data_IF_345515706348
#
_entry.id   IF_345515706348
#
_cell.length_a   1.000
_cell.length_b   1.000
_cell.length_c   1.000
_cell.angle_alpha   90.00
_cell.angle_beta   90.00
_cell.angle_gamma   90.00
#
_symmetry.space_group_name_H-M   'P 1'
#
loop_
_entity.id
_entity.type
_entity.pdbx_description
1 polymer ?
#
# COMPACT_ATOMS: atom_id res chain seq x y z
N UNK A 1 11.63 27.33 -16.66
CA UNK A 1 12.70 27.51 -15.73
C UNK A 1 12.83 25.96 -15.50
N UNK A 2 14.13 25.55 -15.99
CA UNK A 2 14.63 24.14 -15.70
C UNK A 2 14.55 23.78 -13.64
N UNK A 3 14.58 22.20 -13.68
CA UNK A 3 15.19 21.76 -12.47
C UNK A 3 15.84 22.00 -11.94
N UNK A 4 16.98 22.79 -12.56
CA UNK A 4 18.21 23.56 -11.95
C UNK A 4 17.90 24.44 -11.36
N UNK A 5 16.98 25.35 -12.26
CA UNK A 5 16.85 26.57 -11.22
C UNK A 5 16.56 26.95 -10.30
N UNK A 6 15.63 25.56 -9.96
CA UNK A 6 14.87 25.24 -8.14
C UNK A 6 16.26 24.93 -7.39
N UNK A 7 16.91 24.06 -7.83
CA UNK A 7 18.49 23.53 -6.83
C UNK A 7 19.32 24.55 -6.61
N UNK A 8 19.67 25.58 -7.40
CA UNK A 8 19.84 26.56 -7.25
C UNK A 8 19.55 27.75 -5.18
N UNK A 9 18.51 27.18 -5.35
CA UNK A 9 17.14 28.05 -4.12
C UNK A 9 17.39 27.44 -2.89
N UNK A 10 18.41 26.04 -2.97
CA UNK A 10 18.15 25.43 -1.54
C UNK A 10 19.04 25.90 -0.52
N UNK A 11 18.55 26.74 0.61
CA UNK A 11 19.81 26.91 1.73
C UNK A 11 20.34 26.40 1.88
N UNK A 12 21.73 26.25 2.73
CA UNK A 12 22.93 25.58 3.49
C UNK A 12 22.13 24.67 4.12
N UNK A 13 21.43 25.10 5.19
CA UNK A 13 20.55 24.72 6.16
C UNK A 13 19.41 23.65 5.70
N UNK A 14 18.80 23.69 4.56
CA UNK A 14 18.12 22.22 3.89
C UNK A 14 19.06 21.61 3.57
N UNK A 15 20.10 21.86 2.83
CA UNK A 15 21.38 20.98 2.30
C UNK A 15 21.72 19.85 3.63
N UNK A 16 21.67 20.79 4.59
CA UNK A 16 22.59 20.18 5.85
C UNK A 16 21.29 19.33 6.53
N UNK A 17 19.86 19.53 6.11
CA UNK A 17 18.87 18.50 6.85
C UNK A 17 18.93 17.35 5.69
N UNK A 18 18.75 18.10 4.53
CA UNK A 18 18.91 16.04 3.14
C UNK A 18 20.15 15.81 3.43
N UNK A 19 21.31 16.02 3.68
CA UNK A 19 22.52 15.20 3.89
C UNK A 19 22.42 14.31 5.50
N UNK A 20 22.15 14.92 6.55
CA UNK A 20 21.77 14.47 7.60
C UNK A 20 20.55 13.15 7.73
N UNK A 21 19.56 13.90 6.65
CA UNK A 21 18.37 12.81 6.53
C UNK A 21 18.66 11.38 5.67
N UNK A 22 19.84 11.58 5.01
CA UNK A 22 19.97 10.45 3.54
C UNK A 22 21.71 9.83 3.76
N UNK A 23 22.47 10.78 4.75
CA UNK A 23 23.52 10.01 4.95
C UNK A 23 24.62 10.21 4.02
N UNK A 24 24.32 11.33 3.52
CA UNK A 24 25.47 12.17 2.22
C UNK A 24 26.70 12.85 3.09
N UNK A 25 27.93 12.25 2.73
CA UNK A 25 29.11 12.55 3.58
C UNK A 25 29.86 13.54 3.52
N UNK A 26 30.28 14.34 4.15
CA UNK A 26 31.10 15.50 3.49
C UNK A 26 32.21 15.83 2.47
N UNK A 27 32.19 14.77 2.10
CA UNK A 27 33.27 14.31 0.55
C UNK A 27 32.47 14.87 -0.63
N UNK A 28 31.13 14.46 -0.64
CA UNK A 28 29.78 15.15 -1.97
C UNK A 28 29.78 16.57 -1.38
N UNK A 29 29.77 16.75 -0.61
CA UNK A 29 29.58 18.33 -0.41
C UNK A 29 30.93 19.16 -0.57
N UNK A 30 31.94 18.66 -0.60
CA UNK A 30 33.30 19.34 -1.45
C UNK A 30 33.59 19.33 -2.35
N UNK A 31 33.08 18.23 -3.11
CA UNK A 31 33.27 18.19 -4.54
C UNK A 31 32.13 19.20 -4.96
N UNK A 32 31.01 19.61 -4.63
CA UNK A 32 29.90 20.40 -5.42
C UNK A 32 30.13 21.61 -4.98
N UNK A 33 31.56 22.12 -3.99
CA UNK A 33 31.69 23.60 -4.01
C UNK A 33 33.07 24.11 -4.98
N UNK A 34 33.78 23.19 -5.41
CA UNK A 34 34.79 23.25 -6.13
C UNK A 34 34.61 23.64 -7.46
N UNK A 35 33.33 23.54 -8.20
CA UNK A 35 32.66 24.40 -9.65
C UNK A 35 33.05 23.08 -10.79
N UNK A 36 32.82 21.63 -10.01
CA UNK A 36 32.77 20.65 -11.34
C UNK A 36 30.83 20.67 -11.16
N UNK A 37 30.62 20.13 -12.69
CA UNK A 37 29.54 19.63 -12.92
C UNK A 37 29.10 18.24 -12.47
N UNK A 38 28.28 18.19 -10.92
CA UNK A 38 28.39 16.35 -11.12
C UNK A 38 26.54 16.17 -11.53
N UNK A 39 26.91 15.50 -12.33
CA UNK A 39 25.63 14.98 -13.05
C UNK A 39 24.87 13.91 -11.63
N UNK A 40 23.29 14.23 -11.94
CA UNK A 40 22.46 13.90 -11.17
C UNK A 40 22.94 11.90 -10.94
N UNK A 41 23.16 11.39 -12.51
CA UNK A 41 23.99 10.19 -11.92
C UNK A 41 24.78 10.12 -11.51
N UNK A 42 26.09 10.68 -11.66
CA UNK A 42 27.57 10.72 -10.75
C UNK A 42 27.37 10.73 -9.36
N UNK A 43 26.14 11.59 -9.03
CA UNK A 43 25.75 11.55 -7.46
C UNK A 43 25.12 10.48 -6.60
N UNK A 44 24.63 9.67 -7.67
CA UNK A 44 23.47 8.53 -7.37
C UNK A 44 24.67 7.36 -7.36
N UNK A 45 25.34 7.00 -8.41
CA UNK A 45 26.55 6.20 -8.13
C UNK A 45 27.17 6.69 -7.16
N UNK A 46 27.68 7.92 -6.39
CA UNK A 46 28.85 7.85 -5.68
C UNK A 46 27.75 7.62 -4.17
N UNK A 47 26.33 8.32 -4.13
CA UNK A 47 25.77 7.88 -2.93
C UNK A 47 25.62 6.30 -3.03
N UNK A 48 25.05 5.44 -4.34
CA UNK A 48 25.55 3.89 -4.24
C UNK A 48 26.52 3.18 -3.82
N UNK A 49 27.63 3.70 -4.29
CA UNK A 49 29.51 3.40 -4.04
C UNK A 49 29.38 3.80 -2.08
N UNK A 50 29.30 4.36 -1.94
CA UNK A 50 29.72 5.64 -0.04
C UNK A 50 28.50 3.78 0.47
N UNK A 51 27.13 4.02 0.01
CA UNK A 51 26.18 2.81 0.48
C UNK A 51 26.90 1.70 1.16
N UNK A 52 27.11 1.21 -0.44
CA UNK A 52 28.33 -0.28 -0.18
C UNK A 52 29.61 -0.32 0.15
N UNK A 53 29.90 0.53 0.18
CA UNK A 53 31.09 0.53 1.35
C UNK A 53 30.91 0.88 2.68
N UNK A 54 29.85 1.38 3.30
CA UNK A 54 29.39 1.77 4.75
C UNK A 54 29.75 0.64 5.62
N UNK A 55 29.38 -0.58 5.17
CA UNK A 55 29.68 -1.83 5.72
C UNK A 55 30.50 -2.69 6.54
N UNK A 56 30.56 -3.16 7.41
CA UNK A 56 31.89 -3.56 7.77
C UNK A 56 31.52 -4.80 6.97
N UNK A 57 30.49 -5.71 6.74
CA UNK A 57 30.39 -7.25 6.82
C UNK A 57 30.20 -7.77 4.94
N UNK A 58 30.89 -8.32 4.53
CA UNK A 58 30.44 -9.11 3.05
C UNK A 58 29.08 -9.56 3.53
N UNK A 59 28.39 -8.94 2.54
CA UNK A 59 27.20 -9.36 2.10
C UNK A 59 26.69 -11.01 2.39
N UNK A 60 26.11 -11.64 2.94
CA UNK A 60 25.88 -13.15 2.45
C UNK A 60 24.53 -13.06 1.60
N UNK A 61 23.64 -12.47 2.09
CA UNK A 61 22.20 -12.46 0.83
C UNK A 61 22.28 -11.41 0.41
N UNK A 62 21.43 -11.32 -0.70
CA UNK A 62 21.56 -10.23 -1.28
C UNK A 62 20.04 -10.13 -1.98
N UNK A 63 18.77 -9.55 -1.00
CA UNK A 63 17.70 -9.71 -1.56
C UNK A 63 16.97 -9.46 -2.49
N UNK A 64 16.17 -9.39 -3.37
CA UNK A 64 15.67 -8.70 -4.93
C UNK A 64 14.29 -8.40 -4.24
N UNK A 65 14.00 -7.26 -4.44
CA UNK A 65 12.90 -6.98 -3.61
C UNK A 65 11.87 -5.95 -4.92
N UNK A 66 10.99 -6.76 -5.34
CA UNK A 66 10.71 -5.89 -6.56
C UNK A 66 9.10 -5.38 -6.41
N UNK A 67 9.16 -4.01 -6.69
CA UNK A 67 8.05 -3.17 -5.90
C UNK A 67 7.40 -2.94 -7.26
N UNK A 68 5.42 -2.97 -7.27
CA UNK A 68 4.65 -3.20 -8.36
C UNK A 68 3.85 -1.53 -8.08
N UNK A 69 3.84 -0.74 -9.15
CA UNK A 69 3.72 0.46 -9.39
C UNK A 69 4.39 1.73 -8.66
N UNK A 70 5.21 1.28 -7.80
CA UNK A 70 6.43 2.86 -7.80
C UNK A 70 7.60 2.10 -7.42
N UNK A 71 8.36 3.59 -7.56
CA UNK A 71 10.10 3.91 -7.73
C UNK A 71 10.39 4.66 -6.90
N UNK A 72 11.63 4.45 -6.46
CA UNK A 72 12.49 5.70 -5.58
C UNK A 72 12.20 7.19 -5.97
N UNK A 73 11.78 7.37 -7.28
CA UNK A 73 11.14 8.93 -7.47
C UNK A 73 10.11 8.62 -6.96
N UNK A 74 9.12 8.10 -7.23
CA UNK A 74 7.43 8.43 -7.09
C UNK A 74 7.58 9.19 -5.02
N UNK A 75 6.88 10.39 -5.00
CA UNK A 75 6.70 11.18 -3.68
C UNK A 75 5.69 10.23 -2.52
N UNK A 76 5.11 8.88 -2.93
CA UNK A 76 4.02 8.50 -2.24
C UNK A 76 5.28 6.72 -1.38
N UNK A 77 6.45 6.64 -2.04
CA UNK A 77 7.38 5.50 -1.73
C UNK A 77 7.43 5.36 -0.16
N UNK A 78 7.73 6.69 0.21
CA UNK A 78 7.76 6.51 1.77
C UNK A 78 6.39 5.87 2.92
N UNK A 79 5.53 5.86 1.91
CA UNK A 79 3.87 5.26 2.58
C UNK A 79 4.02 3.53 2.61
N UNK A 80 5.02 3.02 1.57
CA UNK A 80 4.74 1.97 1.46
C UNK A 80 6.32 1.40 1.94
N UNK A 81 6.59 1.87 2.74
CA UNK A 81 8.09 1.70 3.26
C UNK A 81 9.04 0.27 3.18
N UNK A 82 8.39 0.66 1.86
CA UNK A 82 9.97 -0.75 1.11
C UNK A 82 10.95 0.02 1.28
N UNK A 83 11.90 1.56 1.04
CA UNK A 83 13.36 1.94 1.41
C UNK A 83 13.55 1.82 2.77
N UNK A 84 12.36 2.29 3.91
CA UNK A 84 12.53 2.16 5.24
C UNK A 84 13.06 0.64 5.37
N UNK A 85 12.39 -0.30 5.19
CA UNK A 85 12.42 -1.41 5.60
C UNK A 85 13.67 -1.94 5.16
N UNK A 86 14.25 -1.67 3.65
CA UNK A 86 15.58 -2.09 3.19
C UNK A 86 16.63 -1.36 3.98
N UNK A 87 16.91 -0.17 4.30
CA UNK A 87 17.80 1.08 5.01
C UNK A 87 17.97 0.32 6.72
N UNK A 88 16.82 0.00 7.16
CA UNK A 88 16.73 -0.37 8.26
C UNK A 88 17.37 -2.13 8.03
N UNK A 89 16.88 -2.74 7.29
CA UNK A 89 18.13 -4.29 7.54
C UNK A 89 19.41 -3.82 7.05
N UNK A 90 19.90 -3.22 6.13
CA UNK A 90 21.50 -3.17 5.68
C UNK A 90 21.89 -2.53 7.13
N UNK A 91 21.15 -1.75 7.61
CA UNK A 91 21.82 -1.14 8.93
C UNK A 91 21.98 -2.27 9.91
N UNK A 92 20.92 -2.40 10.17
CA UNK A 92 20.75 -3.44 11.40
C UNK A 92 21.50 -4.97 11.27
N UNK A 93 21.70 -5.20 10.10
CA UNK A 93 22.86 -6.62 9.69
C UNK A 93 24.21 -6.11 9.40
N UNK A 94 24.80 -4.79 9.62
CA UNK A 94 25.73 -4.21 9.14
C UNK A 94 26.58 -4.95 7.91
N UNK A 95 25.25 -5.06 6.91
CA UNK A 95 25.82 -5.13 5.65
C UNK A 95 25.32 -6.58 5.33
N UNK A 96 25.17 -7.70 6.25
CA UNK A 96 24.93 -9.23 6.12
C UNK A 96 23.97 -9.45 4.81
N UNK A 97 22.97 -8.86 4.88
CA UNK A 97 21.87 -8.76 4.05
C UNK A 97 22.08 -7.30 3.65
N UNK A 98 22.19 -7.03 1.90
CA UNK A 98 21.69 -6.03 1.50
C UNK A 98 20.39 -6.55 0.46
N UNK A 99 19.52 -5.20 0.39
CA UNK A 99 18.30 -5.04 -0.64
C UNK A 99 18.22 -4.71 -1.77
N UNK A 100 18.35 -5.22 -3.00
CA UNK A 100 18.22 -4.57 -4.15
C UNK A 100 16.85 -4.35 -4.68
N UNK A 101 16.51 -3.00 -4.47
CA UNK A 101 14.84 -2.67 -4.91
C UNK A 101 15.07 -2.44 -6.48
N UNK A 102 13.87 -3.26 -7.02
CA UNK A 102 13.47 -2.71 -8.37
C UNK A 102 12.20 -2.27 -8.47
N UNK A 103 11.84 -1.27 -8.58
CA UNK A 103 10.65 -0.49 -9.16
C UNK A 103 10.30 -0.50 -10.23
N UNK A 104 9.06 0.20 -10.43
CA UNK A 104 8.25 0.82 -11.99
C UNK A 104 7.95 -0.68 -12.61
N UNK A 105 7.55 -1.91 -11.68
CA UNK A 105 7.02 -3.03 -12.30
C UNK A 105 8.17 -3.76 -13.02
N UNK A 106 9.75 -2.71 -13.31
CA UNK A 106 10.66 -3.62 -14.32
C UNK A 106 10.77 -4.94 -14.03
N UNK A 107 10.90 -5.38 -12.91
CA UNK A 107 10.72 -6.99 -12.44
C UNK A 107 9.32 -7.60 -12.28
N UNK A 108 8.30 -7.08 -11.47
CA UNK A 108 7.19 -7.69 -11.84
C UNK A 108 5.74 -6.59 -11.19
N UNK A 109 4.82 -7.00 -11.71
CA UNK A 109 3.75 -6.21 -11.26
C UNK A 109 2.67 -6.35 -10.53
N UNK A 110 1.79 -5.85 -10.50
CA UNK A 110 0.40 -6.03 -9.41
C UNK A 110 0.18 -7.57 -9.15
N UNK A 111 -0.46 -8.59 -10.54
CA UNK A 111 -0.89 -9.60 -10.91
C UNK A 111 0.27 -10.37 -11.22
N UNK A 112 1.45 -10.09 -10.76
CA UNK A 112 2.93 -11.45 -11.77
C UNK A 112 3.67 -11.29 -9.92
N UNK A 113 3.86 -10.55 -9.79
CA UNK A 113 4.84 -10.69 -8.44
C UNK A 113 4.36 -11.47 -7.90
N UNK A 114 3.35 -12.12 -7.04
CA UNK A 114 3.25 -13.37 -5.90
C UNK A 114 4.41 -14.46 -6.55
N UNK A 115 3.37 -14.72 -8.42
CA UNK A 115 4.56 -15.91 -8.75
C UNK A 115 6.00 -16.08 -9.12
N UNK A 116 6.40 -14.58 -9.39
CA UNK A 116 7.59 -14.54 -9.46
C UNK A 116 8.16 -14.89 -8.38
N UNK A 117 7.97 -14.55 -7.04
CA UNK A 117 8.42 -14.66 -5.55
C UNK A 117 8.30 -16.72 -5.56
N UNK A 118 6.82 -16.59 -5.94
CA UNK A 118 7.25 -18.77 -5.14
C UNK A 118 8.20 -19.29 -6.58
N UNK A 119 8.55 -18.47 -7.99
CA UNK A 119 9.23 -19.10 -8.89
C UNK A 119 10.85 -18.25 -8.26
N UNK A 120 11.23 -17.75 -7.18
CA UNK A 120 12.63 -17.12 -7.29
C UNK A 120 13.00 -16.49 -7.59
N UNK A 121 12.17 -15.72 -9.09
CA UNK A 121 12.90 -14.27 -9.57
C UNK A 121 13.07 -13.26 -8.71
N UNK A 122 12.27 -13.27 -8.15
CA UNK A 122 12.12 -12.09 -6.71
C UNK A 122 12.64 -12.75 -5.30
N UNK A 123 13.19 -12.04 -4.18
CA UNK A 123 12.90 -12.57 -3.04
C UNK A 123 11.66 -12.44 -2.28
N UNK A 124 11.14 -10.74 -2.66
CA UNK A 124 10.00 -10.44 -1.95
C UNK A 124 9.78 -9.21 -2.96
N UNK A 125 8.33 -8.92 -2.75
CA UNK A 125 7.68 -7.47 -3.62
C UNK A 125 6.68 -7.06 -2.22
N UNK A 126 6.47 -5.95 -3.29
CA UNK A 126 4.97 -5.38 -2.57
C UNK A 126 4.57 -5.17 -3.32
N UNK A 127 2.94 -5.60 -3.00
CA UNK A 127 2.05 -5.33 -4.34
C UNK A 127 0.66 -5.05 -3.69
N UNK A 128 -0.60 -4.67 -3.94
CA UNK A 128 -1.81 -4.68 -3.65
C UNK A 128 -2.55 -6.03 -3.28
N UNK A 129 -2.71 -6.38 -1.95
CA UNK A 129 -3.31 -7.43 -1.53
C UNK A 129 -4.73 -7.85 -2.24
N UNK A 130 -5.21 -7.36 -3.21
CA UNK A 130 -6.08 -7.79 -3.93
C UNK A 130 -5.85 -8.00 -5.34
N UNK A 131 -4.72 -7.38 -5.78
CA UNK A 131 -4.17 -7.85 -7.18
C UNK A 131 -3.19 -8.93 -7.09
N UNK A 132 -2.85 -9.11 -5.58
CA UNK A 132 -2.11 -10.41 -5.34
C UNK A 132 -2.95 -11.74 -5.10
N UNK A 133 -3.95 -11.68 -4.56
CA UNK A 133 -5.24 -12.62 -4.11
C UNK A 133 -5.59 -13.54 -5.54
N UNK A 134 -4.95 -12.46 -6.80
CA UNK A 134 -4.84 -13.69 -7.71
C UNK A 134 -4.21 -15.07 -8.13
N UNK A 135 -2.85 -14.85 -7.81
CA UNK A 135 -1.71 -15.84 -6.90
C UNK A 135 -1.75 -16.10 -5.79
N UNK A 136 -2.46 -15.79 -4.68
CA UNK A 136 -2.38 -16.01 -3.23
C UNK A 136 -4.01 -15.55 -3.21
N UNK A 137 -4.53 -16.53 -3.46
CA UNK A 137 -6.32 -16.40 -3.02
C UNK A 137 -6.66 -16.06 -1.17
N UNK A 138 -5.63 -16.90 -0.34
CA UNK A 138 -5.78 -16.60 0.84
C UNK A 138 -5.76 -15.01 1.55
N UNK A 139 -5.39 -14.00 0.51
CA UNK A 139 -5.40 -12.79 1.03
C UNK A 139 -6.53 -11.91 0.63
N UNK A 140 -7.52 -12.76 -0.22
CA UNK A 140 -9.32 -12.63 0.36
C UNK A 140 -9.61 -12.39 1.38
N UNK A 141 -9.32 -12.65 2.56
CA UNK A 141 -9.21 -12.69 4.15
C UNK A 141 -9.30 -11.45 4.12
N UNK A 142 -8.70 -10.64 3.64
CA UNK A 142 -8.80 -9.22 4.18
C UNK A 142 -9.52 -8.42 3.44
N UNK A 143 -10.78 -9.20 2.20
CA UNK A 143 -11.60 -8.33 1.30
C UNK A 143 -12.54 -8.49 1.97
N UNK A 144 -13.52 -9.03 3.06
CA UNK A 144 -14.38 -8.69 2.93
C UNK A 144 -15.39 -7.16 3.58
N UNK A 145 -16.31 -7.24 3.03
CA UNK A 145 -17.08 -5.54 2.63
C UNK A 145 -17.54 -5.15 4.55
N UNK A 146 -16.57 -3.91 4.74
CA UNK A 146 -17.29 -3.32 6.21
C UNK A 146 -16.74 -4.01 6.96
N UNK A 147 -15.80 -4.88 7.17
CA UNK A 147 -15.00 -5.58 8.08
C UNK A 147 -13.98 -4.96 9.36
N UNK A 148 -13.33 -3.81 8.17
CA UNK A 148 -12.37 -2.83 9.10
C UNK A 148 -13.50 -1.18 8.76
N UNK A 149 -13.80 -1.00 10.26
CA UNK A 149 -14.46 0.29 10.38
C UNK A 149 -13.57 1.58 10.02
N UNK A 150 -12.17 1.73 10.62
CA UNK A 150 -11.59 2.74 9.88
C UNK A 150 -10.23 1.62 9.04
N UNK A 151 -9.28 3.20 9.20
CA UNK A 151 -7.55 2.83 8.99
C UNK A 151 -6.85 2.52 10.26
N UNK A 152 -7.83 2.91 11.14
CA UNK A 152 -6.97 2.51 12.74
C UNK A 152 -7.61 1.24 12.86
N UNK A 153 -8.62 0.67 12.72
CA UNK A 153 -9.01 -0.63 12.88
C UNK A 153 -7.70 -1.91 12.12
N UNK A 154 -7.59 -1.34 10.86
CA UNK A 154 -6.62 -1.94 10.26
C UNK A 154 -5.41 -2.45 10.47
N UNK A 155 -4.88 -0.75 11.02
CA UNK A 155 -3.46 -1.31 11.72
C UNK A 155 -3.62 -1.87 12.89
N UNK A 156 -4.44 -1.89 14.01
CA UNK A 156 -4.22 -2.61 15.01
C UNK A 156 -4.81 -3.74 14.51
N UNK A 157 -5.19 -4.62 13.85
CA UNK A 157 -5.10 -6.32 13.67
C UNK A 157 -4.06 -6.26 13.07
N UNK A 158 -3.41 -5.46 12.12
CA UNK A 158 -2.04 -5.60 11.65
C UNK A 158 -1.12 -5.64 13.23
N UNK A 159 -1.33 -4.85 13.92
CA UNK A 159 -0.16 -5.26 15.15
C UNK A 159 -0.37 -6.11 16.25
N UNK A 160 -1.71 -6.74 16.17
CA UNK A 160 -1.75 -8.04 17.15
C UNK A 160 -1.57 -9.30 16.39
N UNK A 161 -1.59 -10.06 17.79
CA UNK A 161 -1.28 -11.88 17.49
C UNK A 161 -2.01 -12.49 16.62
N UNK A 162 -3.18 -11.78 16.90
CA UNK A 162 -4.65 -12.25 15.69
C UNK A 162 -4.29 -12.19 14.23
N UNK A 163 -3.47 -10.70 13.93
CA UNK A 163 -2.65 -11.24 12.69
C UNK A 163 -1.54 -12.40 12.32
N UNK A 164 -1.21 -12.51 13.08
CA UNK A 164 -0.10 -13.86 13.31
C UNK A 164 -1.14 -15.28 12.74
N UNK A 165 -1.51 -15.46 13.33
CA UNK A 165 -2.97 -16.48 13.59
C UNK A 165 -3.09 -16.79 12.32
N UNK A 166 -4.22 -15.74 12.26
CA UNK A 166 -5.45 -15.49 11.36
C UNK A 166 -4.81 -15.25 10.03
N UNK A 167 -4.45 -14.09 9.79
CA UNK A 167 -3.46 -13.81 8.28
C UNK A 167 -2.14 -14.54 7.85
N UNK A 168 -1.55 -14.60 8.72
CA UNK A 168 0.09 -14.33 8.03
C UNK A 168 0.58 -15.89 8.06
N UNK A 169 0.04 -16.46 9.35
CA UNK A 169 0.61 -18.24 9.47
C UNK A 169 -0.19 -19.30 8.32
N UNK A 170 -1.55 -18.84 7.98
CA UNK A 170 -2.37 -19.39 6.89
C UNK A 170 -2.01 -18.83 5.32
N UNK A 171 -1.49 -17.68 5.61
CA UNK A 171 -1.01 -17.06 4.60
C UNK A 171 0.19 -17.48 3.95
N UNK A 172 1.14 -17.65 4.97
CA UNK A 172 2.64 -18.21 4.62
C UNK A 172 2.49 -20.06 4.44
N UNK A 173 1.49 -20.69 5.23
CA UNK A 173 1.28 -22.30 5.15
C UNK A 173 0.97 -22.68 3.92
N UNK A 174 0.54 -21.83 3.39
CA UNK A 174 -0.63 -22.29 1.92
C UNK A 174 0.31 -21.31 0.66
N UNK A 175 1.12 -20.44 0.84
CA UNK A 175 1.39 -20.00 -0.52
C UNK A 175 2.72 -19.99 -0.53
N UNK A 176 3.58 -20.28 0.51
CA UNK A 176 5.34 -20.13 1.07
C UNK A 176 5.47 -18.73 0.86
N UNK A 177 4.76 -17.84 1.53
CA UNK A 177 5.17 -16.50 1.16
C UNK A 177 4.90 -15.56 2.69
N UNK A 178 5.33 -15.14 3.32
CA UNK A 178 5.69 -14.57 4.68
C UNK A 178 4.94 -13.13 4.63
N UNK A 179 3.85 -13.06 4.92
CA UNK A 179 3.34 -11.47 5.24
C UNK A 179 4.31 -10.34 5.91
N UNK A 180 4.87 -9.77 5.80
CA UNK A 180 5.62 -8.87 7.05
C UNK A 180 4.54 -7.40 7.14
N UNK A 181 4.62 -6.27 6.26
CA UNK A 181 4.24 -5.45 6.60
C UNK A 181 3.26 -4.52 5.59
N UNK A 182 2.32 -3.50 5.73
CA UNK A 182 1.58 -3.17 4.80
C UNK A 182 1.26 -1.59 5.15
N UNK A 183 1.17 -0.74 4.51
CA UNK A 183 0.10 0.72 5.03
C UNK A 183 -2.01 -0.25 4.69
N UNK A 184 -2.44 0.69 5.41
CA UNK A 184 -3.86 0.72 5.44
C UNK A 184 -4.29 1.77 4.81
N UNK A 185 -5.34 2.07 3.72
CA UNK A 185 -6.51 2.93 3.41
C UNK A 185 -7.20 1.76 3.38
N UNK A 186 -8.48 2.65 3.02
CA UNK A 186 -9.53 2.11 3.07
C UNK A 186 -10.35 2.21 1.64
N UNK A 187 -11.04 1.59 0.98
CA UNK A 187 -11.41 1.52 -1.01
C UNK A 187 -12.64 2.38 -0.82
N UNK A 188 -12.59 3.26 -1.91
CA UNK A 188 -13.79 3.81 -2.65
C UNK A 188 -14.17 3.54 -3.49
N UNK A 189 -14.86 4.46 -4.48
CA UNK A 189 -15.28 5.05 -5.88
C UNK A 189 -14.31 6.15 -6.63
N UNK A 190 -13.54 5.81 -7.39
CA UNK A 190 -13.02 6.82 -8.59
C UNK A 190 -13.65 7.13 -9.14
N UNK A 191 -14.61 7.94 -9.22
CA UNK A 191 -15.28 8.48 -10.36
C UNK A 191 -15.02 9.13 -11.58
N UNK A 192 -14.79 9.13 -12.68
CA UNK A 192 -13.93 9.49 -14.16
C UNK A 192 -14.41 10.79 -14.34
N UNK A 193 -14.22 11.05 -15.93
CA UNK A 193 -14.97 12.83 -16.53
C UNK A 193 -16.21 12.41 -16.76
N UNK A 194 -16.75 11.35 -17.16
CA UNK A 194 -18.16 11.45 -17.24
C UNK A 194 -18.83 11.98 -15.82
N UNK A 195 -18.39 11.66 -15.11
CA UNK A 195 -19.01 12.62 -13.61
C UNK A 195 -18.48 14.03 -13.06
N UNK A 196 -17.15 14.80 -14.09
CA UNK A 196 -16.85 16.09 -13.81
C UNK A 196 -17.84 17.10 -14.10
N UNK A 197 -18.81 16.82 -15.10
CA UNK A 197 -19.85 18.08 -14.97
C UNK A 197 -21.49 18.06 -13.67
N UNK A 198 -21.44 16.46 -13.29
CA UNK A 198 -22.28 16.43 -12.43
C UNK A 198 -22.41 16.86 -10.64
N UNK A 199 -23.30 16.89 -10.07
CA UNK A 199 -22.98 17.19 -8.84
C UNK A 199 -21.91 16.63 -7.77
N UNK A 200 -21.48 16.69 -7.09
CA UNK A 200 -20.73 16.15 -6.15
C UNK A 200 -21.89 14.54 -5.36
N UNK A 201 -21.41 13.36 -5.23
CA UNK A 201 -22.25 11.91 -5.54
C UNK A 201 -22.45 12.33 -4.21
N UNK A 202 -23.71 12.55 -2.92
CA UNK A 202 -23.85 12.17 -2.06
C UNK A 202 -24.74 11.14 -1.57
N UNK A 203 -25.10 10.32 -2.35
CA UNK A 203 -26.07 9.60 -2.53
C UNK A 203 -25.76 7.84 -2.86
N UNK A 204 -25.59 6.88 -2.58
CA UNK A 204 -25.54 5.66 -3.24
C UNK A 204 -25.77 5.25 -4.24
N UNK A 205 -27.43 5.56 -4.47
CA UNK A 205 -27.98 5.23 -5.71
C UNK A 205 -27.62 6.14 -7.06
N UNK A 206 -26.68 7.04 -6.67
CA UNK A 206 -26.36 8.05 -7.54
C UNK A 206 -25.15 7.18 -8.81
N UNK A 207 -24.51 6.18 -7.62
CA UNK A 207 -23.14 5.40 -8.34
C UNK A 207 -24.08 3.62 -8.80
N UNK A 208 -25.40 3.72 -8.62
CA UNK A 208 -26.00 2.25 -9.54
C UNK A 208 -25.75 2.29 -10.89
N UNK A 209 -25.53 1.44 -11.41
CA UNK A 209 -25.41 1.06 -13.05
C UNK A 209 -24.19 1.44 -13.09
N UNK A 210 -23.42 1.77 -12.42
CA UNK A 210 -22.21 2.50 -12.87
C UNK A 210 -21.23 0.89 -13.39
N UNK A 211 -20.30 1.60 -14.62
CA UNK A 211 -19.47 0.43 -14.81
C UNK A 211 -17.93 0.65 -14.02
N UNK A 212 -17.43 0.21 -12.90
CA UNK A 212 -16.10 0.53 -12.20
C UNK A 212 -15.44 -0.63 -12.38
N UNK A 213 -13.82 -0.49 -12.63
CA UNK A 213 -13.01 -1.12 -12.78
C UNK A 213 -12.63 -1.43 -11.33
N UNK A 214 -12.81 -3.16 -11.27
CA UNK A 214 -12.28 -4.08 -10.22
C UNK A 214 -10.91 -4.99 -10.16
N UNK A 215 -9.92 -4.71 -9.35
CA UNK A 215 -9.16 -5.74 -9.18
C UNK A 215 -9.57 -7.25 -9.17
N UNK A 216 -8.69 -8.55 -9.40
CA UNK A 216 -9.01 -10.00 -9.55
C UNK A 216 -9.37 -10.53 -8.06
N UNK A 217 -9.61 -9.41 -7.30
CA UNK A 217 -10.57 -9.97 -5.85
C UNK A 217 -11.99 -10.40 -6.23
N UNK A 218 -12.56 -11.84 -5.70
CA UNK A 218 -14.09 -11.79 -5.83
C UNK A 218 -14.35 -11.79 -4.94
N UNK A 219 -14.35 -11.07 -3.67
CA UNK A 219 -15.04 -10.74 -2.90
C UNK A 219 -15.83 -9.26 -3.11
N UNK A 220 -14.68 -8.55 -3.57
CA UNK A 220 -15.05 -6.97 -4.45
C UNK A 220 -15.72 -6.96 -5.07
N UNK A 221 -15.68 -8.51 -6.49
CA UNK A 221 -17.10 -8.21 -7.28
C UNK A 221 -18.26 -8.50 -6.41
N UNK A 222 -18.41 -9.64 -5.91
CA UNK A 222 -19.36 -9.77 -4.77
C UNK A 222 -20.35 -8.35 -4.38
N UNK A 223 -19.41 -7.85 -3.23
CA UNK A 223 -19.93 -6.61 -2.86
C UNK A 223 -20.27 -5.61 -3.54
N UNK A 224 -19.71 -5.04 -5.03
CA UNK A 224 -19.82 -4.40 -5.63
C UNK A 224 -21.15 -4.74 -6.40
N UNK A 225 -21.59 -5.86 -6.96
CA UNK A 225 -22.45 -6.25 -7.46
C UNK A 225 -23.90 -6.20 -6.56
N UNK A 226 -23.82 -6.75 -5.56
CA UNK A 226 -25.12 -6.05 -4.05
C UNK A 226 -25.17 -4.81 -4.22
N UNK A 227 -24.36 -4.23 -4.18
CA UNK A 227 -24.65 -2.74 -4.04
C UNK A 227 -24.65 -2.44 -5.43
N UNK A 228 -25.27 -2.52 -6.50
CA UNK A 228 -25.64 -2.39 -7.56
C UNK A 228 -25.01 -1.56 -8.60
N UNK A 229 -23.42 -1.97 -8.36
CA UNK A 229 -22.14 -1.63 -9.25
C UNK A 229 -22.42 -2.54 -10.35
N UNK A 230 -21.91 -2.16 -11.41
CA UNK A 230 -21.36 -2.97 -12.12
C UNK A 230 -19.88 -3.02 -12.13
N UNK A 231 -18.77 -4.43 -11.77
CA UNK A 231 -17.53 -4.50 -11.57
C UNK A 231 -17.10 -4.73 -12.97
N UNK A 232 -16.04 -4.22 -13.96
CA UNK A 232 -15.41 -4.58 -14.69
C UNK A 232 -14.11 -4.66 -14.46
N UNK A 233 -13.64 -6.73 -14.22
CA UNK A 233 -12.23 -6.47 -14.17
C UNK A 233 -11.22 -6.18 -15.38
N UNK A 234 -10.46 -4.85 -15.12
CA UNK A 234 -9.35 -4.12 -15.60
C UNK A 234 -8.57 -4.57 -14.63
N UNK A 235 -7.62 -4.47 -15.78
CA UNK A 235 -5.63 -4.29 -14.92
C UNK A 235 -5.35 -3.15 -14.86
N UNK A 236 -4.77 -3.19 -13.58
CA UNK A 236 -3.94 -1.82 -12.88
C UNK A 236 -3.62 -0.71 -14.17
N UNK A 237 -3.02 -1.18 -14.74
CA UNK A 237 -2.04 -1.02 -15.92
C UNK A 237 -2.77 -0.02 -16.93
N UNK A 238 -4.26 -0.66 -16.98
CA UNK A 238 -4.88 0.16 -18.25
C UNK A 238 -5.91 0.52 -17.73
N UNK A 239 -6.42 0.34 -16.32
CA UNK A 239 -7.00 1.49 -15.18
C UNK A 239 -7.22 3.54 -15.99
N UNK A 240 -6.04 3.75 -16.15
CA UNK A 240 -5.98 5.21 -16.98
C UNK A 240 -6.89 5.72 -18.01
N UNK A 241 -6.19 4.67 -18.96
CA UNK A 241 -6.63 4.74 -20.35
C UNK A 241 -8.29 4.56 -20.22
N UNK A 242 -8.68 3.08 -19.38
CA UNK A 242 -10.24 3.16 -19.43
C UNK A 242 -11.21 4.07 -18.75
N UNK A 243 -10.94 5.16 -18.17
CA UNK A 243 -11.38 6.14 -17.23
C UNK A 243 -11.39 7.39 -18.39
N UNK A 244 -10.02 7.55 -19.08
CA UNK A 244 -10.02 8.48 -19.89
C UNK A 244 -11.08 8.36 -21.23
N UNK A 245 -10.90 7.20 -21.55
CA UNK A 245 -11.45 6.60 -23.16
C UNK A 245 -13.07 6.93 -22.70
N UNK A 246 -13.56 6.82 -21.46
CA UNK A 246 -14.84 6.25 -20.63
C UNK A 246 -15.40 4.56 -20.94
N UNK A 247 -14.84 4.01 -20.85
CA UNK A 247 -14.49 2.48 -20.78
C UNK A 247 -15.15 2.28 -19.83
N UNK A 248 -14.97 2.90 -18.48
CA UNK A 248 -15.47 2.38 -16.87
C UNK A 248 -15.80 4.12 -16.57
N UNK A 249 -16.22 3.98 -15.83
CA UNK A 249 -17.59 5.01 -15.58
C UNK A 249 -16.36 6.03 -14.22
N UNK A 250 -15.54 4.39 -13.52
CA UNK A 250 -15.22 4.82 -11.92
C UNK A 250 -14.24 3.42 -11.89
N UNK A 251 -13.40 3.69 -10.84
CA UNK A 251 -12.31 2.09 -10.19
C UNK A 251 -12.64 2.36 -8.97
N UNK A 252 -12.49 1.00 -8.73
CA UNK A 252 -12.63 0.66 -7.35
C UNK A 252 -11.10 0.64 -6.65
N UNK A 253 -10.61 1.61 -5.81
CA UNK A 253 -9.32 1.44 -5.35
C UNK A 253 -9.43 2.74 -4.15
N UNK A 254 -8.39 2.92 -3.46
CA UNK A 254 -8.12 3.95 -2.51
C UNK A 254 -7.19 4.81 -2.98
N UNK A 255 -7.67 6.53 -2.61
CA UNK A 255 -7.22 7.48 -2.92
C UNK A 255 -5.56 7.57 -2.75
N UNK A 256 -4.77 7.45 -2.34
CA UNK A 256 -3.39 7.35 -2.63
C UNK A 256 -2.98 6.53 -4.37
N UNK A 257 -3.67 5.87 -4.23
CA UNK A 257 -3.13 5.10 -5.85
C UNK A 257 -3.57 5.73 -6.85
N UNK A 258 -5.14 6.47 -6.92
CA UNK A 258 -4.88 7.44 -7.73
C UNK A 258 -3.66 8.48 -7.53
N UNK A 259 -3.67 8.94 -6.95
CA UNK A 259 -1.97 9.89 -6.71
C UNK A 259 -1.13 9.41 -7.27
N UNK A 260 -0.49 8.33 -6.74
CA UNK A 260 0.73 7.55 -7.19
C UNK A 260 0.58 6.96 -8.65
N UNK A 261 -0.10 6.61 -8.94
CA UNK A 261 -0.51 6.57 -10.47
C UNK A 261 -0.73 7.39 -11.75
N UNK A 262 -0.64 8.88 -11.33
CA UNK A 262 -0.95 10.08 -11.70
C UNK A 262 -2.21 9.33 -12.57
N UNK A 263 -3.62 9.19 -12.09
CA UNK A 263 -4.83 9.27 -12.43
C UNK A 263 -5.59 10.58 -12.22
N UNK A 264 -5.39 11.22 -11.34
CA UNK A 264 -5.78 12.56 -10.97
C UNK A 264 -6.45 13.54 -11.63
N UNK A 265 -5.58 13.57 -13.00
CA UNK A 265 -6.19 14.33 -14.09
C UNK A 265 -7.35 13.98 -14.93
N UNK A 266 -7.47 12.41 -14.66
CA UNK A 266 -8.42 11.57 -15.50
C UNK A 266 -9.92 11.25 -14.35
N UNK A 267 -9.43 11.73 -13.25
CA UNK A 267 -10.49 11.79 -11.97
C UNK A 267 -11.45 12.94 -11.34
N UNK A 268 -12.33 12.98 -11.41
CA UNK A 268 -13.51 14.14 -11.15
C UNK A 268 -13.75 14.10 -9.42
N UNK A 269 -14.36 12.86 -9.12
CA UNK A 269 -14.35 12.61 -7.99
C UNK A 269 -14.19 11.70 -7.39
N UNK A 270 -13.69 11.49 -5.95
CA UNK A 270 -13.24 10.63 -4.84
C UNK A 270 -14.51 10.68 -3.74
N UNK A 271 -14.99 9.24 -4.21
CA UNK A 271 -16.32 8.70 -3.37
C UNK A 271 -15.83 7.78 -2.49
N UNK A 272 -16.03 8.96 -1.11
CA UNK A 272 -15.26 7.47 0.19
C UNK A 272 -16.02 7.05 0.91
N UNK A 273 -16.52 5.74 0.27
CA UNK A 273 -17.46 4.41 0.69
C UNK A 273 -17.15 3.95 1.60
N UNK A 274 -15.34 3.83 2.37
CA UNK A 274 -14.73 2.73 3.08
C UNK A 274 -15.31 1.07 3.38
N UNK A 275 -15.62 0.86 1.59
CA UNK A 275 -16.34 -0.62 1.84
C UNK A 275 -14.93 -2.27 1.63
N UNK A 276 -14.14 -1.83 1.48
CA UNK A 276 -12.21 -2.59 1.84
C UNK A 276 -11.78 -1.85 1.93
N UNK A 277 -10.81 -3.07 2.91
CA UNK A 277 -9.39 -2.99 3.27
C UNK A 277 -8.41 -2.36 1.67
N UNK A 278 -7.81 -1.49 1.61
CA UNK A 278 -6.96 -0.74 0.81
C UNK A 278 -5.60 -0.90 1.58
N UNK A 279 -4.90 -2.32 0.53
CA UNK A 279 -3.01 -2.90 1.23
C UNK A 279 -2.58 -2.44 0.47
N UNK A 280 -1.26 -2.18 0.35
CA UNK A 280 -0.14 -2.62 -0.22
C UNK A 280 0.68 -3.05 0.52
N UNK A 281 1.20 -4.18 0.37
CA UNK A 281 1.79 -5.43 1.56
C UNK A 281 2.95 -5.85 0.84
N UNK A 282 3.99 -5.91 1.84
CA UNK A 282 5.21 -6.54 1.28
C UNK A 282 5.22 -8.23 2.29
N UNK A 283 5.08 -8.80 0.89
CA UNK A 283 5.97 -10.38 1.31
C UNK A 283 6.93 -10.97 0.76
N UNK A 284 7.29 -11.21 1.54
CA UNK A 284 9.08 -12.25 0.62
C UNK A 284 8.80 -13.50 1.42
N UNK A 285 9.31 -14.67 0.16
CA UNK A 285 9.79 -15.72 -0.13
C UNK A 285 9.69 -16.59 1.63
N UNK A 286 9.04 -17.24 2.42
CA UNK A 286 9.26 -18.06 3.43
C UNK A 286 10.41 -19.03 3.23
N UNK A 287 10.23 -19.91 1.98
CA UNK A 287 12.30 -20.79 1.41
C UNK A 287 13.48 -19.99 1.88
N UNK A 288 13.22 -18.54 1.47
CA UNK A 288 14.39 -17.57 1.49
C UNK A 288 14.57 -16.98 2.55
N UNK A 289 13.50 -16.47 3.86
CA UNK A 289 13.73 -16.93 4.95
C UNK A 289 14.04 -17.78 5.95
N UNK A 290 13.39 -18.66 5.82
CA UNK A 290 13.40 -19.75 6.93
C UNK A 290 15.44 -20.36 6.15
N UNK A 291 15.75 -19.72 4.91
CA UNK A 291 17.36 -20.45 4.27
C UNK A 291 18.50 -19.49 5.07
N UNK A 292 17.95 -18.34 6.00
CA UNK A 292 18.78 -17.99 6.49
C UNK A 292 18.71 -18.01 8.27
N UNK A 293 20.18 -17.54 8.89
CA UNK A 293 20.84 -17.78 9.94
C UNK A 293 19.83 -17.20 11.12
N UNK A 294 19.29 -17.18 12.45
CA UNK A 294 18.38 -16.33 13.28
C UNK A 294 18.16 -15.17 13.16
N UNK A 295 19.74 -14.78 13.72
CA UNK A 295 19.36 -13.00 13.97
C UNK A 295 19.23 -13.03 12.55
N UNK A 296 19.28 -13.20 11.95
CA UNK A 296 19.09 -12.48 10.29
C UNK A 296 17.55 -13.14 10.16
N UNK A 297 17.08 -13.70 10.59
CA UNK A 297 15.56 -13.86 10.24
C UNK A 297 14.79 -12.83 11.65
N UNK A 298 15.25 -12.57 12.69
CA UNK A 298 14.67 -11.34 13.29
C UNK A 298 15.24 -10.17 13.07
N UNK A 299 16.02 -10.08 12.51
CA UNK A 299 16.56 -8.76 11.86
C UNK A 299 15.29 -8.46 10.81
N UNK A 300 14.83 -9.45 10.03
CA UNK A 300 14.08 -9.27 9.04
C UNK A 300 12.35 -8.83 9.74
N UNK A 301 12.23 -9.79 10.89
CA UNK A 301 10.84 -9.02 11.41
C UNK A 301 10.81 -8.05 12.31
N UNK A 302 11.99 -7.56 12.81
CA UNK A 302 12.16 -6.02 13.32
C UNK A 302 12.36 -5.12 12.54
N UNK A 303 12.58 -4.89 11.14
CA UNK A 303 12.81 -4.14 10.15
C UNK A 303 11.39 -3.89 9.49
N UNK A 304 10.83 -5.17 9.59
CA UNK A 304 9.45 -5.02 9.11
C UNK A 304 8.11 -4.24 9.82
N UNK A 305 8.56 -4.33 11.50
CA UNK A 305 7.81 -3.82 12.02
C UNK A 305 8.31 -2.07 12.50
N UNK A 306 9.88 -1.99 11.83
CA UNK A 306 9.90 -0.57 11.89
C UNK A 306 9.08 -0.14 10.66
N UNK A 307 9.38 -0.40 9.30
CA UNK A 307 8.85 -0.18 8.14
C UNK A 307 6.83 -0.64 8.40
N UNK A 308 6.60 -0.98 9.47
CA UNK A 308 5.01 -0.99 9.49
C UNK A 308 4.62 0.44 10.48
N UNK A 309 5.50 0.68 11.33
CA UNK A 309 5.31 1.70 11.85
C UNK A 309 5.79 3.49 11.33
N UNK A 310 6.70 3.06 10.41
CA UNK A 310 6.95 4.05 9.55
C UNK A 310 6.29 4.55 8.20
N UNK A 311 5.37 3.57 7.88
CA UNK A 311 3.98 3.32 6.90
C UNK A 311 2.72 3.86 7.97
N UNK A 312 2.66 3.85 8.63
CA UNK A 312 1.17 4.03 9.33
C UNK A 312 1.46 5.47 9.49
N UNK A 313 2.34 5.94 10.05
CA UNK A 313 2.71 7.54 9.80
C UNK A 313 3.06 8.02 8.31
N UNK A 314 3.84 7.84 8.11
CA UNK A 314 3.91 8.26 6.41
C UNK A 314 2.21 8.00 5.62
N UNK A 315 1.67 6.80 5.72
CA UNK A 315 0.42 6.81 4.98
C UNK A 315 -0.40 7.91 5.21
N UNK A 316 -0.52 8.71 6.43
CA UNK A 316 -1.66 8.89 7.07
C UNK A 316 -1.09 10.86 6.84
N UNK A 317 -0.15 11.32 7.01
CA UNK A 317 0.86 12.20 6.56
C UNK A 317 0.40 12.37 5.42
N UNK A 318 1.01 11.50 4.27
CA UNK A 318 0.74 10.97 2.78
C UNK A 318 -0.79 11.49 2.40
N UNK A 319 -1.54 11.34 2.84
CA UNK A 319 -3.23 11.36 2.62
C UNK A 319 -3.37 12.55 2.83
N UNK A 320 -2.98 13.56 4.17
CA UNK A 320 -3.73 15.15 4.15
C UNK A 320 -2.83 15.61 2.81
N UNK A 321 -1.55 15.86 3.32
CA UNK A 321 -0.23 16.76 3.02
C UNK A 321 0.27 16.46 1.25
N UNK A 322 0.22 15.22 1.17
CA UNK A 322 0.43 15.27 -0.81
C UNK A 322 -1.21 14.78 -1.42
N UNK A 323 -1.44 13.77 -1.01
CA UNK A 323 -2.77 13.47 -2.18
C UNK A 323 -4.02 14.68 -1.93
N UNK A 324 -4.00 15.22 -1.05
CA UNK A 324 -5.44 15.94 -0.60
C UNK A 324 -6.79 15.41 -0.58
N UNK A 325 -6.37 13.72 0.05
CA UNK A 325 -7.69 13.07 0.92
C UNK A 325 -8.16 13.92 2.73
N UNK A 326 -8.24 15.45 2.44
CA UNK A 326 -9.13 16.03 4.02
C UNK A 326 -10.36 17.29 3.66
N UNK A 327 -10.88 17.36 4.07
CA UNK A 327 -11.74 18.44 4.44
C UNK A 327 -11.56 19.56 5.22
N UNK A 328 -11.33 20.54 4.54
CA UNK A 328 -10.87 21.34 3.23
C UNK A 328 -9.63 20.53 2.99
N UNK A 329 -9.68 20.69 1.52
CA UNK A 329 -8.46 20.43 0.68
C UNK A 329 -6.84 21.25 0.77
N UNK A 330 -6.06 20.81 1.25
CA UNK A 330 -4.77 21.92 1.17
C UNK A 330 -4.32 22.52 -0.37
N UNK A 331 -3.85 23.18 -0.27
CA UNK A 331 -2.90 23.91 -1.46
C UNK A 331 -2.14 23.18 -1.32
N UNK A 332 -1.37 23.05 -3.33
CA UNK A 332 -0.38 22.29 -3.31
C UNK A 332 -0.75 20.43 -3.49
N UNK A 333 -2.01 20.44 -2.99
CA UNK A 333 -1.76 19.04 -3.16
C UNK A 333 -2.93 18.29 -4.35
N UNK A 334 -2.47 17.20 -4.18
CA UNK A 334 -2.41 16.29 -5.50
C UNK A 334 -4.07 16.88 -6.70
N UNK A 335 -4.86 15.93 -5.16
CA UNK A 335 -6.50 16.52 -5.45
C UNK A 335 -6.76 17.60 -5.75
N UNK A 336 -5.88 18.57 -5.03
CA UNK A 336 -6.44 19.77 -4.92
C UNK A 336 -6.30 20.64 -6.30
N UNK A 337 -4.81 20.41 -7.24
CA UNK A 337 -4.56 20.73 -7.82
C UNK A 337 -5.09 20.17 -9.69
N UNK A 338 -5.82 19.15 -9.30
CA UNK A 338 -6.82 18.46 -10.40
C UNK A 338 -8.04 18.73 -10.30
N UNK A 339 -8.73 19.21 -8.90
CA UNK A 339 -10.03 19.96 -9.14
C UNK A 339 -10.80 18.37 -8.83
N UNK A 340 -10.18 17.43 -8.08
CA UNK A 340 -11.07 16.19 -7.62
C UNK A 340 -11.40 16.38 -6.66
N UNK A 341 -13.06 16.37 -6.56
CA UNK A 341 -13.71 16.58 -5.37
C UNK A 341 -14.05 15.52 -4.62
N UNK A 342 -13.72 15.36 -2.83
CA UNK A 342 -14.18 14.62 -2.33
C UNK A 342 -15.92 14.50 -1.96
N UNK A 343 -15.81 13.02 -2.44
CA UNK A 343 -17.48 12.58 -2.17
C UNK A 343 -17.49 11.76 -0.38
N UNK A 344 -17.81 12.93 0.53
CA UNK A 344 -18.21 12.24 1.52
C UNK A 344 -19.32 11.73 2.13
N UNK A 345 -19.78 10.30 1.84
CA UNK A 345 -21.05 9.81 1.95
C UNK A 345 -20.81 10.03 3.91
N UNK A 346 -23.17 10.36 3.50
CA UNK A 346 -23.08 10.11 5.28
C UNK A 346 -23.51 8.99 5.73
N UNK A 347 -23.66 8.98 7.16
CA UNK A 347 -23.59 7.53 7.76
C UNK A 347 -24.77 6.63 7.40
N UNK A 348 -25.79 7.28 6.99
CA UNK A 348 -26.77 6.63 6.19
C UNK A 348 -26.51 6.00 5.36
N UNK A 349 -25.96 6.68 4.23
CA UNK A 349 -25.54 5.72 2.92
C UNK A 349 -24.34 4.71 3.11
N UNK A 350 -23.58 4.94 4.18
CA UNK A 350 -22.67 4.32 4.74
C UNK A 350 -23.66 3.17 5.14
N UNK A 351 -24.37 3.26 5.77
CA UNK A 351 -25.27 2.08 6.32
C UNK A 351 -26.23 1.19 5.26
N UNK A 352 -27.09 1.97 4.50
CA UNK A 352 -27.15 1.26 3.47
C UNK A 352 -26.56 0.34 2.88
N UNK A 353 -25.10 0.98 2.24
CA UNK A 353 -23.99 0.24 1.30
C UNK A 353 -23.68 -1.10 2.60
N UNK A 354 -23.57 -1.18 3.49
CA UNK A 354 -23.92 -2.02 4.61
C UNK A 354 -24.92 -3.01 4.68
N UNK A 355 -26.29 -2.77 4.74
CA UNK A 355 -26.76 -3.35 4.26
C UNK A 355 -27.16 -4.61 3.04
N UNK A 356 -26.65 -3.90 2.03
CA UNK A 356 -26.69 -4.48 0.75
C UNK A 356 -25.55 -5.40 0.28
N UNK A 357 -24.57 -5.16 1.29
CA UNK A 357 -23.30 -6.34 0.77
C UNK A 357 -22.49 -6.36 2.27
N UNK A 358 -22.74 -6.16 3.71
CA UNK A 358 -21.54 -6.92 4.46
C UNK A 358 -21.92 -8.34 4.92
N UNK A 359 -21.17 -8.77 5.45
CA UNK A 359 -21.04 -10.11 5.84
C UNK A 359 -22.40 -10.59 7.00
N UNK A 360 -22.33 -9.53 7.96
CA UNK A 360 -23.58 -9.74 8.79
C UNK A 360 -24.62 -9.24 8.88
N UNK A 361 -25.24 -8.70 7.02
CA UNK A 361 -26.69 -8.16 6.83
C UNK A 361 -26.51 -9.34 6.03
N UNK A 362 -25.75 -9.79 5.03
CA UNK A 362 -26.07 -10.20 3.45
C UNK A 362 -25.04 -11.64 4.12
N UNK A 363 -25.38 -13.00 4.94
CA UNK A 363 -24.13 -13.77 5.12
C UNK A 363 -23.99 -15.00 4.09
N UNK A 364 -25.15 -14.89 3.68
CA UNK A 364 -25.42 -15.83 2.65
C UNK A 364 -24.65 -15.44 1.34
N UNK A 365 -24.40 -14.37 1.04
CA UNK A 365 -23.42 -14.02 -0.61
C UNK A 365 -21.94 -14.39 -0.17
N UNK A 366 -22.09 -14.58 1.14
CA UNK A 366 -20.28 -14.82 1.84
C UNK A 366 -20.43 -16.35 1.94
N UNK A 367 -20.97 -16.85 1.96
CA UNK A 367 -21.03 -18.47 2.82
C UNK A 367 -19.79 -19.43 2.05
N UNK A 368 -19.45 -19.32 0.75
CA UNK A 368 -18.95 -19.81 0.12
C UNK A 368 -17.56 -19.51 0.31
N UNK A 369 -16.77 -18.59 0.42
CA UNK A 369 -16.17 -17.83 0.81
C UNK A 369 -15.59 -18.03 2.48
N UNK A 370 -16.12 -17.90 3.00
CA UNK A 370 -16.10 -18.31 4.63
C UNK A 370 -15.94 -19.05 4.89
N UNK A 371 -16.44 -20.81 4.05
CA UNK A 371 -16.08 -21.81 4.45
C UNK A 371 -14.69 -21.91 3.65
N UNK A 372 -14.24 -21.75 2.58
CA UNK A 372 -13.02 -22.01 1.85
C UNK A 372 -12.15 -21.11 2.52
N UNK A 373 -12.04 -19.98 3.36
CA UNK A 373 -11.17 -19.16 4.09
C UNK A 373 -11.04 -19.57 5.34
N UNK A 374 -11.95 -20.17 6.02
CA UNK A 374 -12.05 -20.77 7.28
C UNK A 374 -11.46 -22.28 7.28
N UNK A 375 -11.83 -22.90 6.31
CA UNK A 375 -10.80 -24.49 6.12
C UNK A 375 -9.46 -24.11 5.65
N UNK A 376 -9.13 -23.22 4.95
CA UNK A 376 -7.65 -22.82 4.96
C UNK A 376 -6.84 -22.15 5.95
N UNK A 377 -7.38 -21.52 6.97
CA UNK A 377 -7.28 -21.47 7.96
C UNK A 377 -6.92 -22.14 9.38
N UNK A 378 -7.67 -23.74 8.44
CA UNK A 378 -7.56 -24.59 9.66
C UNK A 378 -8.79 -24.62 10.56
N UNK A 379 -9.86 -24.08 9.97
CA UNK A 379 -11.24 -23.87 10.70
C UNK A 379 -11.56 -23.19 11.02
N UNK A 380 -10.79 -21.73 11.47
CA UNK A 380 -10.73 -20.42 12.00
C UNK A 380 -11.80 -20.06 11.76
N UNK A 381 -12.63 -18.92 11.98
CA UNK A 381 -13.60 -18.50 11.73
C UNK A 381 -13.06 -17.05 11.52
N UNK A 382 -12.24 -17.04 9.85
CA UNK A 382 -11.44 -15.90 9.62
C UNK A 382 -12.19 -14.21 9.70
N UNK A 383 -13.46 -14.37 9.46
CA UNK A 383 -14.47 -13.34 9.35
C UNK A 383 -14.89 -12.86 10.69
N UNK A 384 -14.82 -13.54 12.06
CA UNK A 384 -15.29 -13.19 12.85
C UNK A 384 -14.64 -12.64 13.89
N UNK A 385 -13.29 -13.37 14.10
CA UNK A 385 -11.95 -13.09 14.11
C UNK A 385 -11.50 -12.07 14.20
N UNK A 386 -11.21 -11.50 13.17
CA UNK A 386 -10.99 -10.38 12.28
C UNK A 386 -11.41 -9.02 12.74
N UNK A 387 -12.89 -9.29 12.32
CA UNK A 387 -14.12 -8.04 12.68
C UNK A 387 -13.91 -8.04 14.21
N UNK A 388 -13.66 -8.99 15.10
CA UNK A 388 -13.47 -8.95 16.89
C UNK A 388 -12.74 -7.96 17.27
N UNK A 389 -11.21 -8.49 16.56
CA UNK A 389 -10.15 -7.71 16.87
C UNK A 389 -9.89 -6.01 16.19
N UNK A 390 -10.47 -6.07 14.72
CA UNK A 390 -10.72 -4.32 14.48
C UNK A 390 -11.60 -3.61 14.89
N UNK A 391 -12.73 -4.23 15.58
CA UNK A 391 -13.51 -3.21 16.28
C UNK A 391 -13.11 -3.21 18.46
N UNK A 392 -12.13 -3.84 18.39
CA UNK A 392 -11.61 -4.02 20.15
C UNK A 392 -10.94 -2.26 20.58
N UNK A 393 -10.85 -1.26 19.61
CA UNK A 393 -10.33 0.22 19.44
C UNK A 393 -11.45 0.99 19.01
N UNK A 394 -12.05 1.98 19.58
CA UNK A 394 -13.16 3.09 19.11
C UNK A 394 -12.83 3.23 17.44
N UNK A 395 -14.19 3.72 17.14
CA UNK A 395 -14.21 3.77 15.52
C UNK A 395 -13.47 5.00 15.21
N UNK A 396 -13.43 6.25 15.97
CA UNK A 396 -13.20 7.86 16.25
C UNK A 396 -11.42 7.50 16.71
N UNK A 397 -10.98 6.32 16.60
CA UNK A 397 -9.95 6.27 16.86
C UNK A 397 -8.83 6.56 15.79
N UNK A 398 -7.86 8.02 15.30
CA UNK A 398 -6.97 8.21 14.37
C UNK A 398 -6.28 7.21 14.15
N UNK A 399 -5.27 6.87 12.98
CA UNK A 399 -4.81 5.97 12.69
C UNK A 399 -3.49 6.12 13.00
N UNK A 400 -2.83 7.51 13.08
CA UNK A 400 -1.59 7.54 13.61
C UNK A 400 -1.46 7.21 15.78
N UNK A 401 -2.65 7.49 16.29
CA UNK A 401 -2.53 6.59 17.47
C UNK A 401 -2.81 5.68 17.86
N UNK A 402 -2.77 4.50 16.75
CA UNK A 402 -2.86 3.00 17.13
C UNK A 402 -1.21 2.88 17.65
N UNK A 403 -1.13 2.27 18.76
CA UNK A 403 -0.26 1.49 19.36
C UNK A 403 0.57 0.52 18.64
N UNK A 404 1.72 1.08 18.16
CA UNK A 404 2.79 -0.35 17.76
C UNK A 404 2.96 -1.77 18.46
N UNK A 405 2.95 -2.71 17.52
CA UNK A 405 2.80 -3.58 18.60
C UNK A 405 3.61 -4.91 17.94
N UNK A 406 4.66 -5.72 18.20
CA UNK A 406 4.83 -7.03 17.48
C UNK A 406 4.65 -8.41 17.30
N UNK A 407 3.96 -8.16 16.56
CA UNK A 407 2.57 -9.07 16.02
C UNK A 407 3.26 -10.58 16.41
N UNK A 408 4.56 -11.10 16.52
CA UNK A 408 4.71 -12.35 16.16
C UNK A 408 5.52 -13.08 17.62
N UNK A 409 5.46 -11.37 18.81
CA UNK A 409 5.73 -11.62 20.14
C UNK A 409 4.92 -12.16 20.99
N UNK A 410 3.82 -12.40 20.35
CA UNK A 410 2.05 -12.61 21.18
C UNK A 410 2.15 -11.57 22.51
#
# INVERSE_FOLDING_TARGET
>A
MSVLDKLGAISRRDLFKLTSQYGITSTILAAGTLGGTVTLTSLANAVETTYKKRYKNQPKHTLKFGAAGFNQRNLLIERAGCLEFARDLEERTEGEILVEFIGDNAICGQLSCVEKTQLGVVDMYAASTQNSAGGAPYLNVLDYAYMFPSRASQYHFLYSPESQRILRDPHEKRHGLKFLFSHCELRGIQLGQSFKDKPTVTKLEELFGTKNRVTGTQLGRIAMTAMNLNPVPVAWSETLDGLKQGLIDGAETWASAVAYANMSPVVSQCVDLKFFCGTEHTSMSAKVFDSMEGHLQDAIMESSYLAQVHVQAANEAALVNTVGFSTPQLDGTIFKENDVRLASMGEDQINLAKEMCSVDSQPKLWEQWRERLNGWAGGIDTYTDIAKTAREIPEDTLAENVEPRRWWRG
#
